data_IF_312299460101
#
_entry.id   IF_312299460101
#
_cell.length_a   1.000
_cell.length_b   1.000
_cell.length_c   1.000
_cell.angle_alpha   90.00
_cell.angle_beta   90.00
_cell.angle_gamma   90.00
#
_symmetry.space_group_name_H-M   'P 1'
#
loop_
_entity.id
_entity.type
_entity.pdbx_description
1 polymer ?
#
# COMPACT_ATOMS: atom_id res chain seq x y z
N UNK A 1 -16.64 -12.81 -4.00
CA UNK A 1 -15.94 -12.06 -4.82
C UNK A 1 -14.11 -12.88 -4.28
N UNK A 2 -13.48 -12.93 -5.30
CA UNK A 2 -12.03 -13.44 -4.78
C UNK A 2 -11.54 -11.57 -4.38
N UNK A 3 -10.46 -12.15 -3.12
CA UNK A 3 -9.91 -10.79 -3.22
C UNK A 3 -8.54 -10.90 -3.43
N UNK A 4 -7.88 -9.50 -3.93
CA UNK A 4 -6.79 -9.94 -4.62
C UNK A 4 -5.93 -9.57 -3.56
N UNK A 5 -4.37 -10.02 -4.17
CA UNK A 5 -3.23 -10.63 -3.32
C UNK A 5 -2.28 -9.30 -3.96
N UNK A 6 -1.99 -8.46 -3.92
CA UNK A 6 -0.81 -7.24 -3.80
C UNK A 6 0.65 -7.57 -3.27
N UNK A 7 1.30 -7.65 -4.34
CA UNK A 7 2.67 -7.57 -4.19
C UNK A 7 3.35 -5.95 -4.74
N UNK A 8 4.32 -6.00 -3.60
CA UNK A 8 4.79 -4.59 -3.24
C UNK A 8 6.20 -4.92 -3.19
N UNK A 9 7.40 -4.04 -3.40
CA UNK A 9 8.84 -3.83 -2.61
C UNK A 9 8.60 -3.26 -1.41
N UNK A 10 9.32 -2.80 -1.10
CA UNK A 10 9.43 -1.82 0.49
C UNK A 10 10.21 -0.61 -0.14
N UNK A 11 11.26 -0.10 0.00
CA UNK A 11 12.11 0.68 -0.25
C UNK A 11 11.90 1.48 -1.64
N UNK A 12 11.47 2.59 -1.45
CA UNK A 12 11.17 3.57 -3.14
C UNK A 12 9.99 3.43 -3.82
N UNK A 13 9.25 2.21 -3.11
CA UNK A 13 7.81 1.72 -3.86
C UNK A 13 6.90 2.09 -2.55
N UNK A 14 6.72 1.05 -1.65
CA UNK A 14 6.02 1.24 -0.50
C UNK A 14 6.36 2.59 0.15
N UNK A 15 7.32 2.55 0.23
CA UNK A 15 8.02 3.39 1.93
C UNK A 15 8.40 4.08 0.68
N UNK A 16 7.95 5.96 1.46
CA UNK A 16 8.88 6.76 0.84
C UNK A 16 10.30 6.87 1.34
N UNK A 17 11.20 6.85 -0.06
CA UNK A 17 12.64 6.66 -0.20
C UNK A 17 13.30 7.86 1.20
N UNK A 18 13.05 8.89 1.41
CA UNK A 18 13.16 9.90 1.92
C UNK A 18 13.20 9.93 3.35
N UNK A 19 11.75 9.36 3.97
CA UNK A 19 11.02 9.47 5.37
C UNK A 19 10.82 8.31 6.07
N UNK A 20 11.44 7.08 4.71
CA UNK A 20 10.44 5.76 5.30
C UNK A 20 9.06 5.55 5.61
N UNK A 21 8.49 6.38 5.33
CA UNK A 21 6.85 6.34 5.63
C UNK A 21 6.16 5.89 4.56
N UNK A 22 4.77 5.09 4.95
CA UNK A 22 3.87 4.62 4.29
C UNK A 22 2.51 5.50 4.26
N UNK A 23 2.81 6.71 4.39
CA UNK A 23 1.77 7.21 4.83
C UNK A 23 0.59 7.93 3.62
N UNK A 24 1.83 8.01 2.60
CA UNK A 24 0.90 8.13 0.96
C UNK A 24 0.58 7.06 0.84
N UNK A 25 0.62 5.93 1.08
CA UNK A 25 -0.01 4.85 0.24
C UNK A 25 -1.30 4.50 0.79
N UNK A 26 -1.37 4.82 2.22
CA UNK A 26 -2.68 4.77 3.36
C UNK A 26 -4.11 5.11 2.29
N UNK A 27 -4.42 5.63 1.16
CA UNK A 27 -5.64 6.06 0.34
C UNK A 27 -5.42 4.81 0.14
N UNK A 28 -4.73 4.32 -0.95
CA UNK A 28 -4.78 3.10 -1.82
C UNK A 28 -5.29 2.43 -0.69
N UNK A 29 -4.33 1.33 0.46
CA UNK A 29 -4.06 0.37 1.36
C UNK A 29 -5.86 0.32 1.87
N UNK A 30 -6.49 1.86 2.26
CA UNK A 30 -8.06 1.60 2.74
C UNK A 30 -8.77 1.50 1.79
N UNK A 31 -8.67 1.70 -0.01
CA UNK A 31 -9.90 1.06 -0.60
C UNK A 31 -9.57 -0.34 -0.69
N UNK A 32 -8.35 -0.80 -0.42
CA UNK A 32 -8.13 -2.08 -0.80
C UNK A 32 -8.80 -2.99 0.28
N UNK A 33 -8.85 -2.28 1.61
CA UNK A 33 -9.43 -2.82 2.91
C UNK A 33 -11.44 -2.57 2.80
N UNK A 34 -11.54 -1.86 2.31
CA UNK A 34 -13.24 -1.64 1.93
C UNK A 34 -13.64 -2.83 0.87
N UNK A 35 -12.66 -3.61 0.30
CA UNK A 35 -13.09 -4.07 -0.43
C UNK A 35 -13.32 -5.72 -0.14
N UNK A 36 -12.89 -6.03 1.29
CA UNK A 36 -12.79 -7.27 1.97
C UNK A 36 -14.65 -7.53 2.11
#
# INVERSE_FOLDING_TARGET
>A
MKKPIVFTDLDGTLLDYSTYSFEKALPALQLLKEKD
#
